data_IF_245706659878
#
_entry.id   IF_245706659878
#
_cell.length_a   1.000
_cell.length_b   1.000
_cell.length_c   1.000
_cell.angle_alpha   90.00
_cell.angle_beta   90.00
_cell.angle_gamma   90.00
#
_symmetry.space_group_name_H-M   'P 1'
#
loop_
_entity.id
_entity.type
_entity.pdbx_description
1 polymer ?
#
# COMPACT_ATOMS: atom_id res chain seq x y z
N UNK A 1 12.01 -9.80 14.28
CA UNK A 1 11.26 -10.33 13.75
C UNK A 1 10.01 -10.61 14.56
N UNK A 2 8.85 -10.23 14.84
CA UNK A 2 8.02 -10.18 15.80
C UNK A 2 7.15 -11.98 15.36
N UNK A 3 6.74 -12.30 16.58
CA UNK A 3 6.05 -13.45 16.50
C UNK A 3 4.48 -13.52 16.07
N UNK A 4 4.66 -14.07 15.08
CA UNK A 4 2.97 -14.12 14.47
C UNK A 4 2.12 -14.73 14.72
N UNK A 5 0.94 -14.71 15.62
CA UNK A 5 -0.22 -15.67 16.51
C UNK A 5 -1.09 -15.20 15.16
N UNK A 6 -1.83 -16.44 15.18
CA UNK A 6 -3.39 -16.67 14.47
C UNK A 6 -3.98 -17.53 14.82
N UNK A 7 -5.48 -16.89 14.71
CA UNK A 7 -6.72 -18.10 15.53
C UNK A 7 -6.66 -18.95 14.03
N UNK A 8 -6.77 -20.28 14.28
CA UNK A 8 -7.02 -21.15 13.49
C UNK A 8 -8.59 -22.06 13.46
N UNK A 9 -8.97 -22.40 12.66
CA UNK A 9 -10.45 -22.99 12.45
C UNK A 9 -10.27 -24.67 13.10
N UNK A 10 -11.39 -25.64 12.92
CA UNK A 10 -11.36 -26.70 13.40
C UNK A 10 -10.68 -27.67 12.42
N UNK A 11 -10.67 -27.10 10.56
CA UNK A 11 -10.09 -27.64 9.65
C UNK A 11 -8.40 -27.26 9.44
N UNK A 12 -7.81 -26.23 10.40
CA UNK A 12 -6.68 -25.77 10.27
C UNK A 12 -6.31 -24.86 9.68
N UNK A 13 -7.33 -24.01 8.81
CA UNK A 13 -7.69 -22.67 8.16
C UNK A 13 -7.31 -21.01 9.02
N UNK A 14 -6.59 -20.44 8.77
CA UNK A 14 -5.92 -19.38 9.54
C UNK A 14 -7.46 -18.68 9.48
N UNK A 15 -8.27 -18.20 10.65
CA UNK A 15 -9.75 -17.01 10.58
C UNK A 15 -9.08 -15.17 10.44
N UNK A 16 -8.19 -15.58 11.78
CA UNK A 16 -7.76 -13.91 12.41
C UNK A 16 -6.32 -13.98 12.66
N UNK A 17 -5.60 -12.45 12.63
CA UNK A 17 -4.39 -12.78 13.41
C UNK A 17 -4.42 -11.83 14.73
N UNK A 18 -3.83 -12.28 15.60
CA UNK A 18 -3.49 -11.28 16.71
C UNK A 18 -2.19 -10.36 16.46
N UNK A 19 -2.47 -9.22 16.20
CA UNK A 19 -1.52 -8.27 15.87
C UNK A 19 -1.18 -7.55 17.51
N UNK A 20 0.04 -7.33 17.83
CA UNK A 20 0.43 -6.12 19.17
C UNK A 20 -0.33 -5.07 18.78
N UNK A 21 -0.76 -3.72 19.75
CA UNK A 21 -1.62 -3.02 19.87
C UNK A 21 -0.46 -2.26 18.87
N UNK A 22 0.80 -1.91 19.30
CA UNK A 22 1.99 -0.70 18.27
C UNK A 22 1.75 -1.31 16.97
N UNK A 23 1.77 -2.78 16.51
CA UNK A 23 1.59 -3.16 15.21
C UNK A 23 -0.01 -2.71 14.22
N UNK A 24 -1.17 -2.91 15.35
CA UNK A 24 -2.36 -2.42 14.63
C UNK A 24 -2.25 -0.88 14.12
N UNK A 25 -1.75 -0.19 15.40
CA UNK A 25 -1.73 1.48 15.03
C UNK A 25 -0.93 1.61 14.25
N UNK A 26 0.15 1.23 13.87
CA UNK A 26 1.30 1.69 12.56
C UNK A 26 0.16 0.82 11.17
N UNK A 27 -0.64 0.11 11.50
CA UNK A 27 -1.14 -0.59 10.45
C UNK A 27 -2.08 1.15 9.39
N UNK A 28 -2.73 0.79 11.09
CA UNK A 28 -3.90 2.07 10.99
C UNK A 28 -3.16 3.59 10.35
N UNK A 29 -2.57 4.04 10.78
CA UNK A 29 -1.47 5.14 9.76
C UNK A 29 -1.29 4.64 8.37
N UNK A 30 -0.41 3.56 8.58
CA UNK A 30 -0.51 3.32 6.89
C UNK A 30 -1.40 3.28 5.68
N UNK A 31 -2.50 3.20 6.58
CA UNK A 31 -3.80 3.32 5.21
C UNK A 31 -3.72 4.67 5.68
N UNK A 32 -4.20 5.46 6.49
CA UNK A 32 -4.45 6.67 6.42
C UNK A 32 -3.74 7.32 5.40
N UNK A 33 -2.34 6.94 5.41
CA UNK A 33 -1.34 7.76 4.55
C UNK A 33 -1.79 7.31 2.75
N UNK A 34 -1.86 6.33 2.46
CA UNK A 34 -2.52 5.75 1.47
C UNK A 34 -3.81 6.34 0.82
N UNK A 35 -4.46 6.67 1.91
CA UNK A 35 -5.91 6.97 1.88
C UNK A 35 -5.66 8.46 1.60
N UNK A 36 -4.73 9.36 2.24
CA UNK A 36 -4.03 10.68 1.68
C UNK A 36 -3.63 10.59 0.51
N UNK A 37 -3.06 10.12 0.39
CA UNK A 37 -1.90 10.00 -1.16
C UNK A 37 -2.79 9.29 -2.19
N UNK A 38 -4.09 9.03 -2.35
CA UNK A 38 -5.47 8.28 -3.18
C UNK A 38 -5.74 9.72 -3.88
N UNK A 39 -6.45 10.66 -2.55
CA UNK A 39 -6.68 11.42 -3.26
C UNK A 39 -5.80 12.79 -3.21
N UNK A 40 -4.79 12.92 -3.34
CA UNK A 40 -3.92 13.80 -3.74
C UNK A 40 -3.53 12.95 -5.33
N UNK A 41 -3.80 11.96 -5.74
CA UNK A 41 -2.86 11.47 -7.24
C UNK A 41 -3.16 12.11 -8.15
N UNK A 42 -3.62 13.22 -8.16
CA UNK A 42 -3.92 14.02 -9.35
C UNK A 42 -3.59 15.76 -9.32
N UNK A 43 -3.06 15.77 -7.85
CA UNK A 43 -2.17 17.00 -7.95
C UNK A 43 -0.63 17.20 -7.78
N UNK A 44 -0.56 17.75 -9.19
CA UNK A 44 0.68 18.83 -9.75
C UNK A 44 1.49 18.29 -8.06
N UNK A 45 2.92 17.59 -8.73
CA UNK A 45 4.14 17.03 -7.40
C UNK A 45 4.40 18.72 -7.60
N UNK A 46 4.42 19.28 -6.11
CA UNK A 46 5.32 20.48 -6.18
C UNK A 46 6.81 20.22 -6.44
N UNK A 47 7.46 21.15 -7.46
CA UNK A 47 8.77 21.14 -7.50
C UNK A 47 9.74 21.35 -6.56
N UNK A 48 10.67 20.59 -6.49
CA UNK A 48 11.64 20.62 -5.30
C UNK A 48 12.26 22.39 -4.95
N UNK A 49 12.32 22.86 -6.11
CA UNK A 49 12.70 24.38 -5.81
C UNK A 49 12.11 25.36 -5.19
N UNK A 50 10.90 24.97 -4.92
CA UNK A 50 9.83 25.93 -4.53
C UNK A 50 9.83 26.21 -2.60
N UNK A 51 10.66 25.13 -2.05
CA UNK A 51 10.94 24.79 -0.63
C UNK A 51 12.02 24.26 -0.60
N UNK A 52 13.49 25.31 -1.38
CA UNK A 52 14.76 25.37 -1.18
C UNK A 52 15.43 24.37 -0.11
N UNK A 53 15.17 23.38 -0.03
CA UNK A 53 15.98 22.11 0.18
C UNK A 53 16.73 21.70 -0.37
N UNK A 54 17.37 20.60 -0.54
CA UNK A 54 18.37 19.66 -1.48
C UNK A 54 17.47 18.18 -1.89
N UNK A 55 16.46 18.06 -2.62
CA UNK A 55 15.70 16.86 -3.09
C UNK A 55 15.36 16.63 -4.09
N UNK A 56 15.71 15.20 -4.60
CA UNK A 56 15.74 14.69 -6.12
C UNK A 56 14.25 15.18 -6.37
N UNK A 57 14.19 15.60 -7.47
CA UNK A 57 12.53 15.70 -8.32
C UNK A 57 12.13 14.10 -8.68
N UNK A 58 10.67 13.58 -7.99
CA UNK A 58 10.83 12.60 -8.68
C UNK A 58 10.06 12.61 -10.20
N UNK A 59 10.92 12.52 -11.50
CA UNK A 59 10.10 12.79 -12.24
C UNK A 59 8.72 12.03 -13.02
N UNK A 60 7.90 13.12 -13.30
CA UNK A 60 6.73 13.14 -13.47
C UNK A 60 6.52 11.88 -14.54
N UNK A 61 7.41 11.12 -14.74
CA UNK A 61 7.56 9.57 -15.25
C UNK A 61 7.08 8.52 -14.82
N UNK A 62 6.86 8.75 -13.11
CA UNK A 62 6.55 7.60 -12.41
C UNK A 62 5.17 7.17 -12.26
N UNK A 63 3.80 8.57 -12.32
CA UNK A 63 2.76 8.00 -12.50
C UNK A 63 2.05 7.95 -14.12
N UNK A 64 2.51 7.83 -15.15
CA UNK A 64 2.01 7.26 -16.28
C UNK A 64 2.32 5.96 -16.54
N UNK A 65 2.80 5.04 -15.97
CA UNK A 65 3.00 3.51 -16.38
C UNK A 65 2.30 2.59 -15.28
N UNK A 66 1.11 2.85 -14.79
CA UNK A 66 0.16 2.26 -13.83
C UNK A 66 -0.80 1.70 -14.90
N UNK A 67 -0.59 1.42 -16.58
CA UNK A 67 -1.90 1.37 -17.16
C UNK A 67 -2.27 -0.47 -17.21
N UNK A 68 -3.51 -0.66 -16.02
CA UNK A 68 -3.83 -1.66 -16.31
C UNK A 68 -2.90 -2.75 -16.07
N UNK A 69 -2.76 -3.30 -14.94
CA UNK A 69 -2.50 -4.58 -14.78
C UNK A 69 -4.12 -5.73 -14.79
N UNK A 70 -3.97 -6.38 -15.86
CA UNK A 70 -5.27 -6.96 -16.35
C UNK A 70 -5.23 -8.20 -15.09
N UNK A 71 -5.89 -7.78 -14.17
CA UNK A 71 -6.94 -8.48 -13.66
C UNK A 71 -7.42 -9.85 -14.27
N UNK A 72 -7.42 -10.90 -13.84
CA UNK A 72 -8.27 -12.19 -15.36
C UNK A 72 -7.62 -12.68 -16.30
N UNK A 73 -6.43 -13.74 -16.31
CA UNK A 73 -6.29 -14.53 -17.41
C UNK A 73 -7.12 -15.43 -16.75
N UNK A 74 -8.74 -15.91 -17.07
CA UNK A 74 -9.35 -17.25 -16.35
C UNK A 74 -8.69 -18.22 -17.29
N UNK A 75 -8.33 -19.34 -16.40
CA UNK A 75 -7.83 -20.30 -16.67
C UNK A 75 -8.86 -21.22 -17.89
N UNK A 76 -8.19 -21.30 -19.33
CA UNK A 76 -9.32 -22.21 -20.13
C UNK A 76 -9.03 -23.48 -19.48
N UNK A 77 -10.30 -24.37 -19.29
CA UNK A 77 -10.37 -25.63 -18.78
C UNK A 77 -9.88 -26.32 -20.28
N UNK A 78 -8.98 -27.10 -20.00
CA UNK A 78 -8.83 -28.79 -20.78
C UNK A 78 -8.23 -29.40 -19.90
#
# INVERSE_FOLDING_TARGET
>A
MGAEYYVVDEQGNRIAVILSLQEYEQLLEDIHDLAVAAERRDEPAMGFSDTGGNGRACDSHCRTERKRHPLQQEKPSA
#
